data_IF_975834634374
#
_entry.id   IF_975834634374
#
_cell.length_a   1.000
_cell.length_b   1.000
_cell.length_c   1.000
_cell.angle_alpha   90.00
_cell.angle_beta   90.00
_cell.angle_gamma   90.00
#
_symmetry.space_group_name_H-M   'P 1'
#
loop_
_entity.id
_entity.type
_entity.pdbx_description
1 polymer ?
#
# COMPACT_ATOMS: atom_id res chain seq x y z
N UNK A 1 -4.84 -3.72 -13.37
CA UNK A 1 -3.89 -2.73 -12.65
C UNK A 1 -3.44 -3.53 -11.28
N UNK A 2 -4.33 -4.07 -10.51
CA UNK A 2 -3.98 -4.51 -9.59
C UNK A 2 -3.77 -5.89 -9.31
N UNK A 3 -3.49 -6.38 -10.46
CA UNK A 3 -3.23 -8.09 -10.70
C UNK A 3 -1.72 -8.09 -9.95
N UNK A 4 -0.85 -7.36 -10.30
CA UNK A 4 0.63 -7.39 -9.75
C UNK A 4 0.63 -7.52 -8.68
N UNK A 5 -0.13 -6.51 -7.45
CA UNK A 5 -0.25 -5.93 -6.26
C UNK A 5 -0.86 -7.35 -5.27
N UNK A 6 -1.62 -8.01 -6.29
CA UNK A 6 -2.92 -8.82 -5.28
C UNK A 6 -1.34 -10.40 -5.72
N UNK A 7 -1.10 -10.58 -6.80
CA UNK A 7 -0.48 -11.63 -6.80
C UNK A 7 1.29 -11.67 -5.92
N UNK A 8 1.37 -10.28 -5.73
CA UNK A 8 2.51 -10.34 -4.57
C UNK A 8 2.03 -10.63 -3.32
N UNK A 9 1.10 -10.54 -2.73
CA UNK A 9 0.28 -10.67 -1.89
C UNK A 9 0.08 -12.33 -1.88
N UNK A 10 -0.22 -12.53 -2.77
CA UNK A 10 -0.72 -14.36 -2.74
C UNK A 10 0.77 -14.96 -2.18
N UNK A 11 1.65 -14.39 -3.22
CA UNK A 11 3.29 -14.85 -3.08
C UNK A 11 3.86 -14.70 -1.88
N UNK A 12 2.87 -14.17 -0.69
CA UNK A 12 3.71 -14.18 0.92
C UNK A 12 4.80 -13.21 0.81
N UNK A 13 4.86 -12.01 -0.39
CA UNK A 13 6.00 -11.17 -0.28
C UNK A 13 6.18 -10.38 0.83
N UNK A 14 5.10 -9.32 1.25
CA UNK A 14 4.87 -8.76 2.36
C UNK A 14 4.80 -9.22 3.92
N UNK A 15 5.04 -8.95 5.00
CA UNK A 15 5.06 -9.01 6.52
C UNK A 15 3.67 -8.50 6.75
N UNK A 16 3.08 -8.71 8.07
CA UNK A 16 2.18 -8.49 8.72
C UNK A 16 2.30 -6.69 8.78
N UNK A 17 3.96 -6.20 9.39
CA UNK A 17 4.68 -4.96 9.67
C UNK A 17 4.56 -4.06 8.30
N UNK A 18 5.15 -4.27 7.45
CA UNK A 18 4.85 -4.02 6.68
C UNK A 18 3.88 -3.82 5.78
N UNK A 19 2.68 -4.59 5.51
CA UNK A 19 1.07 -4.35 5.24
C UNK A 19 0.65 -3.09 6.41
N UNK A 20 1.17 -2.78 8.22
CA UNK A 20 1.04 -1.73 8.81
C UNK A 20 1.13 -0.51 8.20
N UNK A 21 2.60 -0.40 7.35
CA UNK A 21 3.48 0.65 7.29
C UNK A 21 2.60 0.62 5.83
N UNK A 22 2.52 0.26 4.80
CA UNK A 22 1.53 0.64 3.96
C UNK A 22 0.46 1.25 3.81
N UNK A 23 -0.54 0.82 4.85
CA UNK A 23 -1.80 0.98 5.44
C UNK A 23 -1.81 2.81 6.04
N UNK A 24 -0.95 2.80 6.44
CA UNK A 24 -0.53 4.25 7.13
C UNK A 24 -0.19 4.81 6.47
N UNK A 25 -0.14 4.85 4.83
CA UNK A 25 0.54 5.85 4.01
C UNK A 25 -0.93 6.01 3.03
N UNK A 26 -2.10 5.27 3.17
CA UNK A 26 -3.51 5.99 2.57
C UNK A 26 -4.19 6.81 2.83
N UNK A 27 -3.60 7.52 3.95
CA UNK A 27 -3.94 8.55 4.67
C UNK A 27 -3.13 9.55 3.51
N UNK A 28 -2.32 9.75 3.37
CA UNK A 28 -1.56 10.49 2.98
C UNK A 28 -1.81 10.72 1.07
N UNK A 29 -2.27 9.97 0.59
CA UNK A 29 -2.22 9.54 -0.59
C UNK A 29 -3.27 10.60 -0.95
N UNK A 30 -2.82 11.94 -1.98
CA UNK A 30 -3.74 12.44 -2.45
C UNK A 30 -3.66 12.75 -3.65
N UNK A 31 -5.11 12.71 -4.14
CA UNK A 31 -5.30 12.72 -5.62
C UNK A 31 -6.24 11.58 -6.43
N UNK A 32 -6.34 11.60 -7.39
CA UNK A 32 -7.24 10.40 -8.28
C UNK A 32 -6.94 9.08 -8.01
N UNK A 33 -7.15 8.19 -6.67
CA UNK A 33 -6.93 6.62 -7.06
C UNK A 33 -8.03 6.24 -7.47
N UNK A 34 -7.28 5.18 -8.69
CA UNK A 34 -8.27 3.96 -9.17
C UNK A 34 -8.73 3.48 -7.76
N UNK A 35 -10.21 2.87 -8.15
CA UNK A 35 -10.91 1.86 -6.72
C UNK A 35 -10.47 0.74 -7.39
N UNK A 36 -10.18 -0.08 -6.78
CA UNK A 36 -9.80 -1.41 -6.59
C UNK A 36 -11.15 -2.24 -7.08
N UNK A 37 -11.59 -3.22 -8.57
CA UNK A 37 -12.59 -3.80 -8.94
C UNK A 37 -12.24 -5.00 -7.14
N UNK A 38 -13.96 -5.32 -7.18
CA UNK A 38 -14.55 -5.95 -5.85
C UNK A 38 -13.28 -7.38 -6.01
N UNK A 39 -13.31 -7.91 -7.20
CA UNK A 39 -12.85 -9.46 -6.65
C UNK A 39 -11.30 -9.69 -6.36
N UNK A 40 -10.43 -8.60 -6.94
CA UNK A 40 -9.30 -8.07 -6.17
C UNK A 40 -9.33 -7.73 -4.56
N UNK A 41 -10.08 -6.84 -4.12
CA UNK A 41 -10.91 -6.86 -3.00
C UNK A 41 -10.78 -7.96 -1.98
N UNK A 42 -11.88 -8.87 -2.20
CA UNK A 42 -12.39 -10.00 -1.91
C UNK A 42 -10.82 -10.93 -1.36
N UNK A 43 -10.08 -11.06 -2.92
CA UNK A 43 -9.49 -11.96 -2.87
C UNK A 43 -7.86 -11.23 -1.57
N UNK A 44 -7.65 -10.37 -1.80
CA UNK A 44 -6.79 -9.56 -1.10
C UNK A 44 -7.10 -9.57 0.53
N UNK A 45 -8.37 -9.49 0.98
CA UNK A 45 -9.15 -9.50 1.85
C UNK A 45 -8.78 -10.94 2.87
N UNK A 46 -9.08 -12.13 2.04
CA UNK A 46 -8.69 -13.12 2.56
C UNK A 46 -7.01 -13.44 2.81
N UNK A 47 -6.01 -13.09 2.02
CA UNK A 47 -5.03 -13.82 2.13
C UNK A 47 -4.79 -11.95 3.14
N UNK A 48 -4.70 -10.82 3.72
CA UNK A 48 -4.63 -10.49 5.13
C UNK A 48 -5.80 -10.73 6.16
N UNK A 49 -6.50 -11.53 6.53
CA UNK A 49 -7.13 -12.02 7.48
C UNK A 49 -6.29 -13.12 8.07
N UNK A 50 -5.41 -13.85 6.94
CA UNK A 50 -4.65 -15.01 6.97
C UNK A 50 -3.50 -14.58 7.63
N UNK A 51 -2.75 -13.06 7.12
CA UNK A 51 -1.58 -12.66 8.04
C UNK A 51 -1.64 -12.18 9.46
N UNK A 52 -3.04 -11.36 8.95
CA UNK A 52 -3.38 -10.50 10.53
C UNK A 52 -4.16 -11.18 11.73
N UNK A 53 -4.25 -12.78 11.16
CA UNK A 53 -5.07 -13.57 12.16
C UNK A 53 -6.03 -13.16 12.93
N UNK A 54 -6.69 -12.85 11.54
CA UNK A 54 -8.34 -11.86 12.08
C UNK A 54 -9.29 -11.45 10.87
N UNK A 55 -10.65 -11.06 11.28
CA UNK A 55 -11.30 -10.98 10.24
C UNK A 55 -11.36 -9.32 9.94
N UNK A 56 -11.02 -9.03 8.38
CA UNK A 56 -10.86 -7.77 7.96
C UNK A 56 -11.78 -6.92 7.52
N UNK A 57 -11.82 -5.86 7.37
CA UNK A 57 -12.89 -5.08 6.89
C UNK A 57 -12.74 -4.95 5.53
N UNK A 58 -14.10 -4.97 4.37
CA UNK A 58 -13.30 -4.87 2.90
C UNK A 58 -13.06 -3.62 2.64
N UNK A 59 -13.33 -2.58 3.59
CA UNK A 59 -12.81 -1.31 3.34
C UNK A 59 -11.30 -0.94 3.21
N UNK A 60 -10.80 -1.92 4.48
CA UNK A 60 -9.33 -2.29 5.13
C UNK A 60 -8.75 -2.55 3.76
N UNK A 61 -9.18 -3.80 3.15
CA UNK A 61 -8.29 -4.27 2.01
C UNK A 61 -8.50 -3.81 0.93
N UNK A 62 -9.51 -2.79 0.14
CA UNK A 62 -9.13 -2.10 -0.65
C UNK A 62 -8.60 -0.89 -0.20
N UNK A 63 -8.25 -0.02 0.72
CA UNK A 63 -7.13 0.98 1.18
C UNK A 63 -5.69 0.10 1.02
N UNK A 64 -5.33 -0.90 1.53
CA UNK A 64 -4.22 -1.37 1.79
C UNK A 64 -3.77 -1.75 0.22
N UNK A 65 -4.58 -2.37 -1.07
CA UNK A 65 -4.19 -2.12 -2.29
C UNK A 65 -4.18 -1.17 -2.98
N UNK A 66 -4.77 -0.18 -3.14
CA UNK A 66 -4.42 1.45 -3.61
C UNK A 66 -3.41 1.70 -2.62
N UNK A 67 -2.68 1.26 -1.61
CA UNK A 67 -1.49 2.14 -0.66
C UNK A 67 -0.07 1.30 -1.35
N UNK A 68 -0.81 -0.48 -1.63
CA UNK A 68 0.50 -0.90 -2.21
C UNK A 68 1.17 -0.41 -3.66
N UNK A 69 -0.31 -0.37 -4.42
CA UNK A 69 -0.21 0.15 -5.68
C UNK A 69 0.69 1.71 -6.31
N UNK A 70 0.48 2.22 -5.30
CA UNK A 70 1.02 4.10 -4.97
C UNK A 70 2.00 3.63 -4.77
N UNK A 71 3.15 2.89 -3.66
CA UNK A 71 3.96 2.76 -2.78
C UNK A 71 4.86 2.43 -3.71
N UNK A 72 4.23 0.90 -4.55
CA UNK A 72 4.90 0.77 -5.91
C UNK A 72 5.54 1.34 -7.25
N UNK A 73 4.51 2.40 -7.14
CA UNK A 73 4.59 3.38 -8.75
C UNK A 73 5.36 4.77 -7.92
N UNK A 74 5.61 4.90 -6.88
CA UNK A 74 6.31 6.21 -6.35
C UNK A 74 7.25 6.19 -5.53
N UNK A 75 8.37 7.05 -5.70
CA UNK A 75 9.77 7.18 -5.10
C UNK A 75 9.40 8.02 -4.09
N UNK A 76 10.47 7.80 -3.09
CA UNK A 76 10.57 8.80 -1.13
C UNK A 76 11.47 9.81 -1.94
N UNK A 77 10.57 10.75 -1.49
CA UNK A 77 11.25 12.42 -1.70
C UNK A 77 12.79 12.07 -1.39
N UNK A 78 13.29 11.47 -0.36
CA UNK A 78 14.50 12.11 0.19
C UNK A 78 15.55 11.13 -0.32
N UNK A 79 15.61 10.08 -0.45
CA UNK A 79 16.34 8.64 -0.85
C UNK A 79 15.95 7.95 -2.29
N UNK A 80 15.12 8.89 -3.44
CA UNK A 80 14.98 8.49 -4.75
C UNK A 80 14.80 6.86 -5.28
N UNK A 81 14.21 6.25 -4.13
CA UNK A 81 13.84 5.17 -4.01
C UNK A 81 12.90 4.52 -4.09
N UNK A 82 12.31 3.21 -4.41
CA UNK A 82 10.55 2.86 -4.29
C UNK A 82 10.24 3.03 -2.69
N UNK A 83 8.93 3.77 -2.71
CA UNK A 83 8.09 3.60 -0.94
C UNK A 83 8.20 2.52 -0.90
N UNK A 84 7.81 1.44 -1.45
CA UNK A 84 7.90 0.33 -1.27
C UNK A 84 9.29 -0.53 -0.96
N UNK A 85 10.44 -0.19 -1.34
CA UNK A 85 11.97 -1.15 -0.71
C UNK A 85 12.16 -0.13 0.22
N UNK A 86 11.89 1.34 0.57
CA UNK A 86 12.07 1.72 1.89
C UNK A 86 11.28 1.20 2.94
N UNK A 87 10.00 0.63 2.84
CA UNK A 87 9.33 -0.19 3.93
C UNK A 87 9.72 -1.02 4.03
N UNK A 88 10.27 -2.10 3.09
CA UNK A 88 10.60 -3.07 3.12
C UNK A 88 11.81 -3.66 4.28
N UNK A 89 12.90 -2.11 3.52
CA UNK A 89 14.01 -2.16 4.06
C UNK A 89 13.98 -1.35 5.84
N UNK A 90 12.51 -1.45 6.12
CA UNK A 90 12.32 -1.11 7.21
C UNK A 90 13.08 0.37 7.99
N UNK A 91 13.16 1.29 6.64
CA UNK A 91 13.15 2.69 6.68
C UNK A 91 12.44 3.72 7.37
N UNK A 92 12.85 4.54 7.93
CA UNK A 92 11.27 6.01 8.32
C UNK A 92 10.82 6.07 6.93
N UNK A 93 10.14 5.97 6.59
CA UNK A 93 9.59 6.92 4.94
C UNK A 93 8.84 8.36 5.45
N UNK A 94 9.46 8.99 5.07
CA UNK A 94 9.21 10.80 5.22
C UNK A 94 8.37 10.72 4.21
N UNK A 95 7.20 11.06 4.09
CA UNK A 95 6.29 11.78 2.93
C UNK A 95 6.48 13.23 3.06
N UNK A 96 7.16 14.31 1.86
CA UNK A 96 6.97 15.30 1.71
C UNK A 96 5.44 15.71 1.82
N UNK A 97 4.56 16.12 2.65
CA UNK A 97 3.55 16.99 2.40
C UNK A 97 3.90 17.93 1.27
N UNK A 98 3.30 17.67 0.36
CA UNK A 98 3.29 18.79 -0.52
C UNK A 98 3.23 20.35 -0.27
N UNK A 99 4.84 20.86 -0.16
CA UNK A 99 4.46 22.64 -0.06
C UNK A 99 3.94 22.70 -1.13
N UNK A 100 2.52 23.27 -1.35
CA UNK A 100 1.92 23.68 -2.60
C UNK A 100 2.87 24.81 -3.49
N UNK A 101 3.81 24.27 -4.41
CA UNK A 101 4.21 25.60 -5.21
C UNK A 101 3.19 26.02 -6.02
N UNK A 102 2.91 27.73 -5.41
CA UNK A 102 1.88 28.13 -6.02
C UNK A 102 3.23 28.64 -7.06
N UNK A 103 3.31 28.28 -8.24
CA UNK A 103 3.52 28.96 -9.71
C UNK A 103 2.67 29.99 -10.63
#
# INVERSE_FOLDING_TARGET
>A
MYKKEVDDLLAGKYSKQTLKKVHAQWKKIHGTVTIPHHNFVSTAKRVLEEIFHGTLHFKYASEILCALQYCSNHHHYLTDDLLLDDIDNHKRIVFNNYLIKYQ
#
